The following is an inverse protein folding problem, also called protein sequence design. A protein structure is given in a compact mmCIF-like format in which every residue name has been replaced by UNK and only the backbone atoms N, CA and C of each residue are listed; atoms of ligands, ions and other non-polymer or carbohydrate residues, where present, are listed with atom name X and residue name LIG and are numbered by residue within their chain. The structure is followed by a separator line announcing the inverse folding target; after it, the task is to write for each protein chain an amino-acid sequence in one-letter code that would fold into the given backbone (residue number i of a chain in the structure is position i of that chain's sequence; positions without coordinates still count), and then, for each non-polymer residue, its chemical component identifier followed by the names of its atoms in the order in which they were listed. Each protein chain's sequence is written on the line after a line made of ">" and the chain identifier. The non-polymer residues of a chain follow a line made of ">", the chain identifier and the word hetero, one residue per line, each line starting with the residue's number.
data_IF_392155659471
#
_entry.id   IF_392155659471
#
_cell.length_a   1.000
_cell.length_b   1.000
_cell.length_c   1.000
_cell.angle_alpha   90.00
_cell.angle_beta   90.00
_cell.angle_gamma   90.00
#
_symmetry.space_group_name_H-M   'P 1'
#
loop_
_entity.id
_entity.type
_entity.pdbx_description
1 polymer ?
#
# COMPACT_ATOMS: atom_id res chain seq x y z
N UNK A 1 0.73 -15.40 3.68
CA UNK A 1 -0.03 -13.73 3.41
C UNK A 1 1.03 -13.53 1.78
N UNK A 2 2.20 -13.14 2.12
CA UNK A 2 3.34 -12.68 1.47
C UNK A 2 3.38 -13.33 0.06
N UNK A 3 3.56 -14.50 -0.12
CA UNK A 3 3.76 -15.38 -1.56
C UNK A 3 2.30 -15.82 -2.21
N UNK A 4 1.00 -15.39 -1.25
CA UNK A 4 -0.32 -15.57 -1.94
C UNK A 4 -0.54 -14.08 -2.67
N UNK A 5 0.31 -12.68 -1.80
CA UNK A 5 -0.07 -11.38 -2.47
C UNK A 5 0.88 -11.59 -3.75
N UNK A 6 2.05 -11.91 -3.95
CA UNK A 6 2.81 -11.78 -4.92
C UNK A 6 2.30 -12.49 -5.66
N UNK A 7 1.71 -13.92 -6.06
CA UNK A 7 1.36 -14.51 -6.57
C UNK A 7 -0.08 -14.04 -7.43
N UNK A 8 -0.72 -13.45 -6.87
CA UNK A 8 -1.77 -12.23 -7.26
C UNK A 8 -1.72 -11.31 -7.99
N UNK A 9 -0.53 -10.29 -7.70
CA UNK A 9 -0.38 -9.35 -8.00
C UNK A 9 1.05 -9.66 -9.50
N UNK A 10 1.34 -10.67 -9.44
CA UNK A 10 2.00 -11.44 -10.62
C UNK A 10 0.92 -11.46 -11.83
N UNK A 11 0.22 -12.51 -11.26
CA UNK A 11 -1.09 -12.61 -12.31
C UNK A 11 -2.31 -11.83 -12.63
N UNK A 12 -2.18 -10.50 -11.70
CA UNK A 12 -2.50 -9.47 -12.17
C UNK A 12 -2.44 -8.78 -13.45
N UNK A 13 -0.79 -8.94 -13.79
CA UNK A 13 -0.15 -8.73 -15.05
C UNK A 13 0.02 -6.90 -15.04
N UNK A 14 -0.03 -6.31 -16.47
CA UNK A 14 0.11 -5.21 -16.57
C UNK A 14 -0.98 -4.38 -16.14
N UNK A 15 -2.15 -4.70 -15.38
CA UNK A 15 -3.32 -3.86 -14.68
C UNK A 15 -2.82 -3.01 -13.28
N UNK A 16 -1.78 -3.86 -13.38
CA UNK A 16 -0.91 -3.23 -11.49
C UNK A 16 0.72 -3.03 -12.29
N UNK A 17 0.61 -1.78 -12.81
CA UNK A 17 1.97 -1.07 -13.23
C UNK A 17 3.20 -1.66 -12.94
N UNK A 18 4.22 -1.44 -13.56
CA UNK A 18 5.60 -2.76 -13.49
C UNK A 18 5.95 -2.42 -12.34
N UNK A 19 5.84 -1.59 -11.44
CA UNK A 19 6.47 -0.91 -9.96
C UNK A 19 5.83 -1.48 -8.93
N UNK A 20 5.66 -2.50 -8.64
CA UNK A 20 4.91 -2.80 -7.41
C UNK A 20 5.68 -4.12 -6.64
N UNK A 21 6.46 -3.39 -5.75
CA UNK A 21 7.76 -4.49 -4.74
C UNK A 21 6.36 -4.91 -3.87
N UNK A 22 6.68 -6.45 -3.13
CA UNK A 22 6.46 -6.56 -2.13
C UNK A 22 7.30 -6.78 -1.16
N UNK A 23 7.48 -6.55 -0.26
CA UNK A 23 7.94 -6.81 1.01
C UNK A 23 7.62 -7.24 2.49
N UNK A 24 8.21 -7.90 3.27
CA UNK A 24 8.21 -8.12 4.47
C UNK A 24 8.76 -7.36 5.61
N UNK A 25 8.21 -6.62 6.39
CA UNK A 25 8.61 -6.18 7.93
C UNK A 25 7.94 -7.01 9.01
N UNK A 26 9.64 -6.47 10.12
CA UNK A 26 9.11 -7.27 11.10
C UNK A 26 7.86 -6.23 12.15
N UNK A 27 7.62 -5.19 11.59
CA UNK A 27 6.49 -4.64 12.86
C UNK A 27 5.99 -3.31 11.83
N UNK A 28 4.74 -3.06 12.34
CA UNK A 28 4.25 -1.58 11.47
C UNK A 28 3.33 -0.93 12.61
N UNK A 29 3.50 -1.56 13.84
CA UNK A 29 2.96 -1.54 15.06
C UNK A 29 1.54 -2.03 15.29
N UNK A 30 0.87 -2.77 14.28
CA UNK A 30 -0.37 -3.39 14.29
C UNK A 30 -0.09 -4.81 14.87
N UNK A 31 0.00 -4.92 16.20
CA UNK A 31 0.83 -5.83 16.80
C UNK A 31 -1.17 -6.91 16.93
N UNK A 32 -2.12 -5.83 17.36
CA UNK A 32 -3.63 -6.34 17.86
C UNK A 32 -4.50 -6.46 16.87
N UNK A 33 -3.93 -6.49 15.76
CA UNK A 33 -4.72 -6.36 13.97
C UNK A 33 -4.04 -7.62 13.62
N UNK A 34 -3.40 -8.32 13.32
CA UNK A 34 -3.14 -9.58 12.23
C UNK A 34 -4.18 -9.93 11.32
N UNK A 35 -4.06 -9.72 10.13
CA UNK A 35 -2.31 -9.12 9.53
C UNK A 35 -2.71 -8.18 8.72
N UNK A 36 -1.48 -7.13 8.86
CA UNK A 36 -1.45 -5.78 8.89
C UNK A 36 -0.54 -5.68 7.02
N UNK A 37 -1.29 -4.48 6.49
CA UNK A 37 -0.69 -4.33 4.93
C UNK A 37 -0.10 -2.90 4.56
N UNK A 38 0.74 -2.25 4.28
CA UNK A 38 0.77 -0.68 4.14
C UNK A 38 1.27 -0.40 2.61
N UNK A 39 0.73 0.59 2.04
CA UNK A 39 0.59 1.20 0.68
C UNK A 39 1.47 2.14 0.60
N UNK A 40 3.00 2.39 0.22
CA UNK A 40 3.11 3.52 -0.41
C UNK A 40 4.15 3.40 -1.27
N UNK A 41 4.21 4.73 -1.79
CA UNK A 41 4.45 5.33 -2.86
C UNK A 41 5.17 6.64 -2.91
N UNK A 42 6.43 7.12 -3.33
CA UNK A 42 6.58 8.25 -3.83
C UNK A 42 5.22 9.60 -4.22
N UNK A 43 5.38 10.77 -2.90
CA UNK A 43 4.35 11.87 -3.44
C UNK A 43 2.96 11.25 -3.29
N UNK A 44 2.83 10.05 -2.55
CA UNK A 44 1.29 9.51 -2.47
C UNK A 44 0.81 9.31 -0.96
N UNK A 45 -0.27 9.52 -0.99
CA UNK A 45 -0.68 9.26 0.63
C UNK A 45 -0.23 7.39 1.20
N UNK A 46 -0.07 7.48 2.32
CA UNK A 46 0.70 6.17 2.38
C UNK A 46 -0.74 5.43 3.29
N UNK A 47 -0.79 4.12 3.58
CA UNK A 47 -1.81 3.79 3.77
C UNK A 47 -1.47 1.98 4.95
N UNK A 48 -2.22 1.89 5.89
CA UNK A 48 -1.96 1.46 6.72
C UNK A 48 -3.55 0.23 6.97
N UNK A 49 -3.76 -0.63 6.29
CA UNK A 49 -4.43 -1.80 6.58
C UNK A 49 -4.69 -2.48 7.28
N UNK A 50 -5.45 -2.96 8.35
CA UNK A 50 -4.80 -4.56 9.28
C UNK A 50 -6.32 -4.93 9.53
N UNK A 51 -6.53 -6.41 10.55
CA UNK A 51 -7.43 -7.10 9.77
C UNK A 51 -7.41 -7.79 8.92
N UNK A 52 -6.23 -7.98 7.99
CA UNK A 52 -6.05 -8.77 6.91
C UNK A 52 -6.89 -10.42 6.80
N UNK A 53 -7.48 -10.98 6.28
CA UNK A 53 -7.36 -12.31 6.17
C UNK A 53 -7.02 -12.66 4.58
N UNK A 54 -5.98 -13.04 3.99
CA UNK A 54 -4.89 -13.20 3.37
C UNK A 54 -5.84 -14.69 2.33
N UNK A 55 -6.91 -15.45 2.98
CA UNK A 55 -7.59 -16.61 2.47
C UNK A 55 -8.89 -15.83 1.63
N UNK A 56 -9.37 -14.51 1.94
CA UNK A 56 -10.29 -13.47 1.59
C UNK A 56 -10.73 -12.19 0.67
N UNK A 57 -9.48 -11.83 1.46
CA UNK A 57 -9.39 -10.14 1.35
C UNK A 57 -7.57 -9.74 0.51
N UNK A 58 -6.89 -10.48 -0.30
CA UNK A 58 -6.54 -10.81 -1.62
C UNK A 58 -6.94 -10.15 -2.31
N UNK A 59 -7.99 -10.51 -3.15
CA UNK A 59 -8.93 -9.60 -4.10
C UNK A 59 -9.01 -8.06 -3.74
N UNK A 60 -9.92 -7.49 -2.86
CA UNK A 60 -9.62 -6.49 -2.31
C UNK A 60 -7.94 -5.81 -1.88
N UNK A 61 -7.40 -6.38 -1.64
CA UNK A 61 -5.97 -5.94 -2.01
C UNK A 61 -5.22 -5.43 -3.32
N UNK A 62 -5.66 -6.25 -4.29
CA UNK A 62 -5.12 -6.35 -5.39
C UNK A 62 -5.86 -5.07 -6.32
N UNK A 63 -7.14 -5.05 -5.87
CA UNK A 63 -7.96 -3.86 -6.70
C UNK A 63 -7.35 -2.92 -6.17
N UNK A 64 -7.15 -2.82 -4.75
CA UNK A 64 -6.62 -0.94 -4.25
C UNK A 64 -5.29 -0.88 -5.03
N UNK A 65 -4.43 -1.83 -4.79
CA UNK A 65 -3.17 -1.94 -5.73
C UNK A 65 -3.24 -1.43 -7.12
N UNK A 66 -4.37 -1.68 -7.80
CA UNK A 66 -4.63 -0.85 -9.60
C UNK A 66 -5.26 0.33 -8.59
N UNK A 67 -6.01 0.56 -7.96
CA UNK A 67 -6.68 1.93 -7.94
C UNK A 67 -5.35 2.66 -7.23
N UNK A 68 -4.25 2.29 -6.55
CA UNK A 68 -3.57 3.29 -6.09
C UNK A 68 -2.71 3.50 -6.85
N UNK A 69 -2.51 2.69 -8.02
CA UNK A 69 -1.26 3.00 -8.90
C UNK A 69 -2.09 3.94 -9.95
N UNK A 70 -3.26 4.25 -10.52
CA UNK A 70 -3.98 5.04 -11.43
C UNK A 70 -3.51 6.71 -10.05
N UNK A 71 -3.96 6.76 -8.94
CA UNK A 71 -4.14 7.66 -8.05
C UNK A 71 -2.44 8.44 -8.06
N UNK A 72 -2.18 9.57 -8.42
CA UNK A 72 -1.39 10.11 -8.45
C UNK A 72 -0.92 10.23 -7.31
N UNK A 73 -1.63 11.19 -6.56
CA UNK A 73 -1.44 11.75 -5.07
C UNK A 73 -1.50 10.36 -4.16
N UNK A 74 -2.05 9.24 -4.74
CA UNK A 74 -2.82 7.92 -3.78
C UNK A 74 -3.78 8.54 -3.01
N UNK A 75 -4.48 9.74 -3.06
CA UNK A 75 -5.60 10.00 -2.26
C UNK A 75 -6.93 9.39 -2.65
N UNK A 76 -7.67 8.57 -1.46
CA UNK A 76 -8.48 7.43 -2.04
C UNK A 76 -9.98 7.64 -0.69
N UNK A 77 -10.96 8.05 -0.89
CA UNK A 77 -11.95 8.53 -0.11
C UNK A 77 -12.55 6.61 1.17
N UNK A 78 -12.69 6.50 1.59
CA UNK A 78 -13.00 5.54 2.29
C UNK A 78 -14.12 4.85 1.62
N UNK A 79 -15.18 5.31 0.93
CA UNK A 79 -15.92 4.67 -0.12
C UNK A 79 -15.71 4.07 -1.39
N UNK A 80 -14.57 4.39 -1.65
CA UNK A 80 -13.86 4.21 -2.94
C UNK A 80 -13.24 3.47 -3.06
N UNK A 81 -12.73 2.61 -1.67
CA UNK A 81 -11.67 1.28 -1.33
C UNK A 81 -12.31 0.36 -1.31
N UNK A 82 -11.94 -0.68 -1.96
CA UNK A 82 -12.67 -2.01 -2.02
C UNK A 82 -12.91 -3.10 -1.07
N UNK A 83 -14.31 -3.61 -0.92
CA UNK A 83 -14.56 -4.54 -0.23
C UNK A 83 -14.65 -4.00 1.44
N UNK A 84 -13.45 -4.90 1.75
CA UNK A 84 -13.34 -4.60 3.65
C UNK A 84 -12.35 -3.72 3.80
N UNK A 85 -11.31 -2.99 2.66
CA UNK A 85 -10.37 -1.80 3.36
C UNK A 85 -11.38 -0.57 3.19
N UNK A 86 -12.69 -0.37 3.55
CA UNK A 86 -13.50 0.50 3.88
C UNK A 86 -13.46 0.64 5.02
N UNK A 87 -13.55 -0.37 6.17
CA UNK A 87 -13.57 -0.28 7.20
C UNK A 87 -12.03 -0.64 7.99
N UNK A 88 -11.25 -1.57 7.55
CA UNK A 88 -10.26 -1.88 8.05
C UNK A 88 -9.07 -0.59 7.85
N UNK A 89 -8.72 0.44 7.38
CA UNK A 89 -7.97 1.65 7.36
C UNK A 89 -7.78 2.20 9.32
N UNK A 90 -6.10 1.54 9.12
CA UNK A 90 -4.95 1.98 10.65
C UNK A 90 -5.05 3.15 10.48
N UNK A 91 -4.46 3.42 9.32
CA UNK A 91 -3.76 4.98 9.41
C UNK A 91 -3.80 5.46 7.61
N UNK A 92 -4.03 6.10 7.55
CA UNK A 92 -3.79 7.07 6.06
C UNK A 92 -2.65 8.10 6.85
N UNK A 93 -1.62 8.35 5.83
CA UNK A 93 -0.96 9.69 5.77
C UNK A 93 -0.81 10.31 4.80
N UNK A 94 -0.95 11.57 4.88
CA UNK A 94 -1.22 12.04 3.32
C UNK A 94 0.45 12.23 3.06
N UNK A 95 0.81 12.52 1.85
CA UNK A 95 2.48 12.69 1.45
C UNK A 95 2.64 14.26 1.55
N UNK A 96 3.17 14.30 2.88
CA UNK A 96 3.62 15.29 3.45
C UNK A 96 4.88 15.75 2.27
N UNK A 97 4.44 16.55 1.81
CA UNK A 97 5.77 17.93 0.66
C UNK A 97 7.10 18.26 2.26
N UNK A 98 7.73 17.15 2.24
CA UNK A 98 9.09 17.34 3.25
C UNK A 98 9.68 17.20 2.04
N UNK A 99 9.78 18.59 1.67
CA UNK A 99 10.90 18.85 0.87
C UNK A 99 12.45 18.11 1.13
N UNK A 100 12.64 16.99 0.81
CA UNK A 100 14.09 16.71 1.04
C UNK A 100 14.71 17.95 -0.33
N UNK A 101 15.44 18.46 0.74
CA UNK A 101 16.23 19.44 -0.04
C UNK A 101 17.60 18.41 -0.61
N UNK A 102 17.75 18.44 -1.43
CA UNK A 102 18.45 17.19 -2.18
C UNK A 102 20.07 18.02 -1.53
N UNK A 103 20.57 17.06 -0.94
CA UNK A 103 22.13 17.03 0.42
C UNK A 103 22.84 17.08 -1.70
N UNK A 104 23.32 18.87 -1.30
CA UNK A 104 24.21 19.06 -2.31
C UNK A 104 25.56 17.70 -1.89
N UNK A 105 25.86 17.00 -3.09
CA UNK A 105 27.12 16.32 -2.84
C UNK A 105 28.18 17.07 -2.27
N UNK A 106 28.90 17.36 -1.15
CA UNK A 106 29.91 17.71 -0.98
C UNK A 106 31.39 17.02 -1.57
N UNK A 107 31.24 17.66 -3.02
CA UNK A 107 32.63 17.51 -3.83
C UNK A 107 33.66 17.91 -2.68
N UNK A 108 34.42 17.19 -2.24
CA UNK A 108 35.93 17.07 -2.10
C UNK A 108 36.83 17.09 -3.23
#
# INVERSE_FOLDING_TARGET
>A
MIEKLRAAIDAAGDAIGESFEISGVACMAGCDRPCTVAYYGSRKATYLFGDIDPETDIEDLVAFARQYAYLHDGWCSSVDRPGKLRKSTLARVPSSFIALEPTEEFTQ
#
